data_IF_731869524605
#
_entry.id   IF_731869524605
#
_cell.length_a   1.000
_cell.length_b   1.000
_cell.length_c   1.000
_cell.angle_alpha   90.00
_cell.angle_beta   90.00
_cell.angle_gamma   90.00
#
_symmetry.space_group_name_H-M   'P 1'
#
loop_
_entity.id
_entity.type
_entity.pdbx_description
1 polymer ?
#
# COMPACT_ATOMS: atom_id res chain seq x y z
N UNK A 1 24.47 -9.17 30.10
CA UNK A 1 24.10 -10.65 31.01
C UNK A 1 23.03 -11.15 29.75
N UNK A 2 23.69 -12.41 29.77
CA UNK A 2 22.80 -13.75 28.53
C UNK A 2 21.86 -14.09 29.18
N UNK A 3 20.30 -14.06 29.37
CA UNK A 3 19.42 -14.86 29.41
C UNK A 3 19.12 -15.79 28.77
N UNK A 4 19.28 -17.21 29.51
CA UNK A 4 18.80 -18.55 29.07
C UNK A 4 17.78 -18.97 29.33
N UNK A 5 16.68 -18.64 28.47
CA UNK A 5 15.18 -18.46 29.04
C UNK A 5 14.86 -19.77 27.93
N UNK A 6 14.25 -20.76 28.33
CA UNK A 6 13.63 -22.05 27.17
C UNK A 6 14.17 -22.06 25.90
N UNK A 7 15.53 -22.36 25.85
CA UNK A 7 15.84 -22.26 24.79
C UNK A 7 16.00 -21.20 23.69
N UNK A 8 15.76 -19.78 23.91
CA UNK A 8 15.60 -18.59 23.26
C UNK A 8 16.84 -18.02 24.23
N UNK A 9 18.29 -17.69 22.93
CA UNK A 9 19.01 -16.86 23.54
C UNK A 9 18.46 -15.39 22.98
N UNK A 10 18.57 -14.44 24.14
CA UNK A 10 17.94 -13.34 23.99
C UNK A 10 19.07 -12.09 24.46
N UNK A 11 19.24 -11.61 24.29
CA UNK A 11 20.62 -10.75 23.54
C UNK A 11 20.31 -8.32 24.41
N UNK A 12 20.30 -8.67 25.14
CA UNK A 12 19.89 -7.33 25.69
C UNK A 12 21.14 -6.79 25.91
N UNK A 13 22.21 -7.04 25.53
CA UNK A 13 23.78 -6.35 25.70
C UNK A 13 24.22 -6.19 23.96
N UNK A 14 24.57 -4.89 23.30
CA UNK A 14 24.66 -4.42 22.81
C UNK A 14 26.30 -4.54 22.22
N UNK A 15 27.25 -4.93 23.43
CA UNK A 15 28.59 -5.65 23.66
C UNK A 15 29.15 -6.64 23.04
N UNK A 16 27.50 -7.96 23.56
CA UNK A 16 27.42 -9.28 23.13
C UNK A 16 27.62 -9.83 21.65
N UNK A 17 26.46 -8.97 21.17
CA UNK A 17 26.42 -9.10 19.42
C UNK A 17 27.10 -8.15 18.51
N UNK A 18 27.77 -7.97 19.13
CA UNK A 18 29.15 -6.82 18.65
C UNK A 18 30.70 -8.29 18.51
N UNK A 19 30.41 -8.48 19.54
CA UNK A 19 31.32 -9.90 19.89
C UNK A 19 31.12 -11.16 19.12
N UNK A 20 30.00 -11.43 19.14
CA UNK A 20 29.20 -12.23 18.15
C UNK A 20 29.61 -12.01 16.67
N UNK A 21 29.50 -10.84 16.35
CA UNK A 21 29.23 -10.73 15.08
C UNK A 21 30.95 -10.35 13.95
N UNK A 22 31.56 -9.62 15.02
CA UNK A 22 32.83 -9.30 14.81
C UNK A 22 33.78 -10.88 14.68
N UNK A 23 33.35 -12.48 15.35
CA UNK A 23 33.95 -13.26 15.71
C UNK A 23 33.16 -14.16 14.14
N UNK A 24 32.13 -14.15 13.87
CA UNK A 24 31.60 -14.47 13.07
C UNK A 24 32.12 -13.87 11.65
N UNK A 25 32.07 -12.80 11.27
CA UNK A 25 32.40 -11.91 10.23
C UNK A 25 33.98 -12.31 9.88
N UNK A 26 34.69 -12.46 11.18
CA UNK A 26 36.05 -13.53 10.91
C UNK A 26 35.89 -14.87 10.59
N UNK A 27 35.06 -15.08 9.95
CA UNK A 27 34.87 -16.91 10.20
C UNK A 27 35.43 -18.10 10.93
N UNK A 28 35.86 -16.89 12.19
CA UNK A 28 35.70 -17.53 13.51
C UNK A 28 35.11 -18.44 14.57
N UNK A 29 33.68 -18.08 14.05
CA UNK A 29 32.27 -18.92 14.88
C UNK A 29 31.61 -20.15 13.38
N UNK A 30 30.90 -20.52 14.10
CA UNK A 30 30.34 -21.59 13.56
C UNK A 30 28.43 -21.19 13.13
N UNK A 31 28.88 -20.53 11.75
CA UNK A 31 27.37 -19.78 11.56
C UNK A 31 26.30 -20.86 11.32
N UNK A 32 26.70 -21.98 10.61
CA UNK A 32 25.92 -23.38 10.38
C UNK A 32 25.06 -23.76 11.56
N UNK A 33 26.03 -24.02 12.91
CA UNK A 33 25.89 -24.63 13.83
C UNK A 33 24.79 -23.41 14.66
N UNK A 34 24.94 -22.48 14.48
CA UNK A 34 24.02 -21.07 14.92
C UNK A 34 22.47 -20.93 14.08
N UNK A 35 22.45 -21.35 13.00
CA UNK A 35 21.84 -21.57 11.92
C UNK A 35 20.86 -22.97 12.28
N UNK A 36 21.27 -24.12 12.60
CA UNK A 36 20.75 -24.98 13.02
C UNK A 36 20.29 -25.16 14.62
N UNK A 37 20.52 -24.19 15.39
CA UNK A 37 20.21 -23.36 16.38
C UNK A 37 18.86 -22.59 16.81
N UNK A 38 18.64 -22.00 15.32
CA UNK A 38 17.25 -20.62 15.83
C UNK A 38 16.12 -21.52 15.59
N UNK A 39 15.56 -21.30 17.01
CA UNK A 39 14.19 -21.72 16.93
C UNK A 39 12.97 -20.82 16.82
N UNK A 40 13.90 -19.56 16.69
CA UNK A 40 12.60 -18.52 16.25
C UNK A 40 13.20 -17.72 14.90
N UNK A 41 11.84 -17.15 14.13
CA UNK A 41 12.47 -16.68 12.96
C UNK A 41 13.17 -15.43 12.84
N UNK A 42 12.48 -14.31 14.17
CA UNK A 42 13.70 -12.98 14.47
C UNK A 42 15.19 -13.53 14.61
N UNK A 43 15.83 -14.35 15.18
CA UNK A 43 16.77 -15.27 15.03
C UNK A 43 17.54 -15.19 14.07
N UNK A 44 17.11 -15.73 13.20
CA UNK A 44 17.51 -16.25 11.66
C UNK A 44 17.88 -15.02 10.59
N UNK A 45 16.18 -13.92 10.88
CA UNK A 45 16.41 -12.73 10.28
C UNK A 45 17.62 -11.42 10.89
N UNK A 46 18.09 -11.55 11.86
CA UNK A 46 18.93 -10.84 12.93
C UNK A 46 20.23 -11.64 12.48
N UNK A 47 20.51 -12.40 12.25
CA UNK A 47 21.68 -13.18 11.69
C UNK A 47 21.97 -12.92 10.10
N UNK A 48 20.73 -12.74 8.70
CA UNK A 48 21.03 -12.15 8.05
C UNK A 48 21.28 -10.84 7.73
N UNK A 49 20.39 -10.32 9.05
CA UNK A 49 20.77 -8.68 8.67
C UNK A 49 22.61 -8.58 9.42
N UNK A 50 23.29 -9.24 10.08
CA UNK A 50 24.36 -8.88 10.64
C UNK A 50 25.27 -8.83 9.35
N UNK A 51 24.85 -9.93 8.26
CA UNK A 51 25.52 -10.06 7.11
C UNK A 51 25.55 -8.45 6.05
N UNK A 52 24.68 -7.75 6.84
CA UNK A 52 24.06 -6.68 5.56
C UNK A 52 24.57 -5.20 5.82
N UNK A 53 25.24 -5.15 7.56
CA UNK A 53 26.45 -4.53 7.75
C UNK A 53 27.33 -4.21 7.10
N UNK A 54 27.89 -2.84 7.36
CA UNK A 54 28.80 -2.46 6.75
C UNK A 54 30.45 -3.71 6.92
N UNK A 55 30.63 -4.40 8.58
CA UNK A 55 31.24 -4.99 8.91
C UNK A 55 30.73 -6.07 8.46
N UNK A 56 29.84 -6.77 7.98
CA UNK A 56 29.17 -7.92 7.93
C UNK A 56 29.92 -9.13 6.46
N UNK A 57 30.04 -8.59 5.46
CA UNK A 57 30.71 -9.13 4.20
C UNK A 57 31.49 -10.77 4.48
N UNK A 58 31.94 -10.88 5.58
CA UNK A 58 32.34 -12.08 6.18
C UNK A 58 30.99 -13.28 6.50
N UNK A 59 30.20 -12.56 7.26
CA UNK A 59 29.07 -13.41 7.51
C UNK A 59 28.50 -13.57 6.17
N UNK A 60 28.13 -12.54 4.99
CA UNK A 60 27.37 -12.68 4.36
C UNK A 60 28.21 -13.70 3.07
N UNK A 61 29.35 -13.82 3.04
CA UNK A 61 29.98 -14.93 2.32
C UNK A 61 30.22 -16.19 2.76
N UNK A 62 29.88 -16.56 4.18
CA UNK A 62 29.73 -17.97 4.94
C UNK A 62 27.62 -18.21 4.65
N UNK A 63 27.11 -17.16 4.50
CA UNK A 63 25.29 -17.19 4.29
C UNK A 63 25.38 -18.01 2.44
N UNK A 64 26.06 -17.32 2.16
CA UNK A 64 26.41 -18.03 0.32
C UNK A 64 26.92 -19.30 0.29
N UNK A 65 27.75 -19.83 1.34
CA UNK A 65 27.85 -21.18 1.50
C UNK A 65 27.54 -22.52 1.78
N UNK A 66 26.94 -21.71 2.68
CA UNK A 66 25.37 -21.93 3.66
C UNK A 66 23.62 -22.12 3.48
N UNK A 67 23.80 -21.41 1.80
CA UNK A 67 22.77 -21.60 1.47
C UNK A 67 21.53 -22.67 2.08
N UNK A 68 21.44 -23.85 1.88
CA UNK A 68 20.53 -24.91 2.57
C UNK A 68 20.61 -25.10 3.84
N UNK A 69 21.40 -24.35 4.93
CA UNK A 69 21.43 -24.54 6.06
C UNK A 69 20.16 -23.31 6.68
N UNK A 70 20.57 -22.22 5.55
CA UNK A 70 19.81 -21.20 5.85
C UNK A 70 18.37 -21.74 5.78
N UNK A 71 18.13 -21.91 4.43
CA UNK A 71 16.66 -22.40 3.83
C UNK A 71 15.99 -23.54 5.20
N UNK A 72 16.96 -24.24 5.50
CA UNK A 72 16.28 -24.65 6.33
C UNK A 72 16.27 -24.47 7.80
N UNK A 73 16.59 -23.64 7.97
CA UNK A 73 16.49 -22.66 9.27
C UNK A 73 15.29 -21.65 9.26
N UNK A 74 14.87 -21.24 8.21
CA UNK A 74 13.88 -20.23 7.68
C UNK A 74 12.78 -21.24 7.61
N UNK A 75 12.77 -22.24 6.90
CA UNK A 75 11.66 -23.09 6.81
C UNK A 75 11.58 -23.96 8.28
N UNK A 76 12.17 -23.95 9.55
CA UNK A 76 11.77 -24.76 10.46
C UNK A 76 11.60 -23.65 11.78
N UNK A 77 11.12 -22.26 11.57
CA UNK A 77 11.15 -21.34 12.24
C UNK A 77 9.80 -20.60 12.02
N UNK A 78 9.22 -21.23 10.45
CA UNK A 78 7.53 -20.77 9.93
C UNK A 78 7.15 -20.66 10.91
N UNK A 79 6.55 -21.52 11.93
CA UNK A 79 5.28 -21.44 12.50
C UNK A 79 5.68 -20.67 13.58
N UNK A 80 6.74 -19.70 13.68
CA UNK A 80 6.85 -18.37 14.31
C UNK A 80 6.80 -17.49 13.51
N UNK A 81 6.60 -17.27 12.57
CA UNK A 81 6.39 -15.83 12.24
C UNK A 81 4.38 -15.45 12.26
N UNK A 82 4.55 -14.38 12.74
CA UNK A 82 3.15 -14.26 13.07
C UNK A 82 2.48 -13.79 11.57
N UNK A 83 0.99 -14.24 11.54
CA UNK A 83 -0.08 -14.37 10.69
C UNK A 83 -0.54 -12.81 10.23
N UNK A 84 0.11 -12.24 10.84
CA UNK A 84 0.05 -10.78 10.28
C UNK A 84 1.23 -10.02 9.58
N UNK A 85 2.50 -11.19 9.99
CA UNK A 85 3.53 -10.60 8.68
C UNK A 85 4.16 -11.49 8.23
N UNK A 86 2.87 -12.41 7.40
CA UNK A 86 3.85 -13.44 6.38
C UNK A 86 4.27 -12.93 5.26
N UNK A 87 3.42 -11.83 4.84
CA UNK A 87 3.81 -10.91 3.60
C UNK A 87 5.35 -10.13 3.67
N UNK A 88 5.77 -9.69 4.84
CA UNK A 88 6.69 -9.36 5.29
C UNK A 88 7.90 -10.70 5.23
N UNK A 89 7.78 -10.92 5.92
CA UNK A 89 8.55 -12.50 5.84
C UNK A 89 8.34 -13.47 4.57
N UNK A 90 7.86 -12.88 3.42
CA UNK A 90 8.13 -13.44 2.32
C UNK A 90 8.79 -12.59 1.18
N UNK A 91 8.95 -11.07 1.59
CA UNK A 91 9.31 -9.91 1.20
C UNK A 91 10.80 -10.16 1.30
N UNK A 92 10.99 -10.47 2.80
CA UNK A 92 12.46 -10.87 3.47
C UNK A 92 13.48 -12.02 3.01
N UNK A 93 12.52 -13.02 2.95
CA UNK A 93 13.48 -14.30 2.50
C UNK A 93 13.65 -13.95 0.90
N UNK A 94 12.69 -13.46 0.01
CA UNK A 94 13.27 -13.35 -1.15
C UNK A 94 14.04 -12.02 -1.02
N UNK A 95 14.07 -11.20 -0.50
CA UNK A 95 15.57 -10.32 -0.66
C UNK A 95 17.08 -11.39 -0.48
N UNK A 96 16.33 -11.61 0.62
CA UNK A 96 17.90 -12.97 0.63
C UNK A 96 18.16 -13.59 -0.16
N UNK A 97 16.71 -13.99 -0.53
CA UNK A 97 17.34 -15.19 -1.54
C UNK A 97 18.07 -14.72 -2.78
N UNK A 98 17.87 -13.49 -3.36
CA UNK A 98 18.33 -12.44 -3.91
C UNK A 98 19.73 -12.00 -3.49
N UNK A 99 19.87 -11.59 -2.69
CA UNK A 99 21.35 -11.45 -1.84
C UNK A 99 22.15 -12.61 -2.02
N UNK A 100 21.67 -13.71 -1.65
CA UNK A 100 22.76 -15.09 -1.37
C UNK A 100 22.94 -15.75 -2.98
N UNK A 101 21.72 -15.73 -3.81
CA UNK A 101 21.73 -16.49 -4.35
C UNK A 101 20.95 -17.81 -4.54
N UNK A 102 19.75 -17.95 -3.58
CA UNK A 102 19.31 -19.33 -2.90
C UNK A 102 18.44 -19.55 -3.65
N UNK A 103 18.37 -20.14 -4.52
CA UNK A 103 17.07 -20.74 -5.47
C UNK A 103 15.96 -21.85 -4.37
N UNK A 104 16.63 -22.51 -3.51
CA UNK A 104 16.21 -22.85 -2.62
C UNK A 104 14.92 -21.66 -1.75
N UNK A 105 15.34 -20.82 -1.12
CA UNK A 105 14.70 -20.06 -0.98
C UNK A 105 13.68 -19.36 -1.44
N UNK A 106 14.02 -19.02 -2.62
CA UNK A 106 12.97 -18.56 -4.13
C UNK A 106 11.76 -19.72 -3.83
N UNK A 107 12.07 -21.12 -4.59
CA UNK A 107 11.56 -21.73 -3.91
C UNK A 107 10.14 -21.80 -3.48
N UNK A 108 11.05 -22.03 -1.82
CA UNK A 108 10.29 -21.88 -0.60
C UNK A 108 9.12 -20.43 -0.60
N UNK A 109 9.61 -18.96 -1.28
CA UNK A 109 8.71 -18.01 -1.41
C UNK A 109 7.96 -18.57 -2.25
N UNK A 110 8.31 -18.66 -3.60
CA UNK A 110 7.19 -18.92 -4.48
C UNK A 110 5.97 -19.81 -4.29
N UNK A 111 6.28 -20.76 -3.62
CA UNK A 111 5.23 -22.03 -2.71
C UNK A 111 4.42 -21.17 -2.35
N UNK A 112 4.92 -20.07 -1.36
CA UNK A 112 4.13 -20.04 0.08
C UNK A 112 3.15 -18.43 -0.26
N UNK A 113 4.32 -17.78 -1.36
CA UNK A 113 3.07 -16.62 -1.73
C UNK A 113 1.91 -17.36 -3.16
N UNK A 114 1.80 -17.89 -3.22
CA UNK A 114 0.46 -18.94 -4.34
C UNK A 114 -0.38 -19.38 -2.93
N UNK A 115 0.01 -19.68 -2.03
CA UNK A 115 -0.76 -20.15 -1.14
C UNK A 115 -1.64 -18.29 0.09
N UNK A 116 -1.04 -17.31 -0.27
CA UNK A 116 -1.34 -16.36 0.63
C UNK A 116 -2.60 -15.68 0.19
N UNK A 117 -3.34 -15.47 -0.96
CA UNK A 117 -4.19 -14.62 -0.93
C UNK A 117 -5.29 -15.12 -0.22
N UNK A 118 -5.40 -16.32 -0.28
CA UNK A 118 -6.86 -16.95 0.37
C UNK A 118 -6.81 -16.38 2.15
N UNK A 119 -5.81 -15.78 2.50
CA UNK A 119 -5.23 -15.67 4.16
C UNK A 119 -5.32 -14.52 4.85
N UNK A 120 -4.57 -14.08 3.36
CA UNK A 120 -4.06 -12.26 4.11
C UNK A 120 -5.59 -11.42 3.83
N UNK A 121 -5.37 -10.45 4.61
CA UNK A 121 -6.49 -9.76 5.10
C UNK A 121 -5.95 -8.13 4.25
N UNK A 122 -4.61 -7.70 4.35
CA UNK A 122 -3.77 -6.95 3.77
C UNK A 122 -3.71 -6.76 2.22
N UNK A 123 -4.59 -6.08 1.39
CA UNK A 123 -4.03 -6.05 0.20
C UNK A 123 -2.99 -5.11 -0.07
N UNK A 124 -2.70 -4.04 0.40
CA UNK A 124 -1.54 -3.33 0.37
C UNK A 124 -0.16 -4.22 0.20
N UNK A 125 -0.01 -5.20 1.22
CA UNK A 125 1.37 -6.02 1.42
C UNK A 125 1.51 -6.89 0.40
N UNK A 126 0.10 -7.78 -0.58
CA UNK A 126 -0.49 -8.57 -1.18
C UNK A 126 0.61 -7.63 -2.69
N UNK A 127 0.01 -7.05 -3.12
CA UNK A 127 0.46 -6.24 -3.82
C UNK A 127 1.79 -5.77 -3.76
N UNK A 128 2.53 -5.16 -3.06
CA UNK A 128 4.13 -5.12 -2.70
C UNK A 128 5.15 -6.53 -2.63
N UNK A 129 4.29 -7.63 -2.69
CA UNK A 129 4.97 -8.74 -2.87
C UNK A 129 4.81 -9.48 -4.24
N UNK A 130 3.80 -8.99 -4.78
CA UNK A 130 3.05 -9.26 -6.02
C UNK A 130 4.09 -8.42 -6.99
N UNK A 131 4.88 -7.07 -6.92
CA UNK A 131 5.63 -5.72 -7.46
C UNK A 131 7.13 -6.70 -6.82
N UNK A 132 7.86 -7.46 -5.57
CA UNK A 132 8.86 -7.82 -5.38
C UNK A 132 8.91 -8.73 -6.16
N UNK A 133 8.43 -10.01 -6.42
CA UNK A 133 7.89 -11.43 -7.03
C UNK A 133 8.23 -10.98 -8.94
N UNK A 134 7.59 -10.08 -9.15
CA UNK A 134 7.79 -9.72 -10.69
C UNK A 134 8.69 -9.16 -11.06
N UNK A 135 9.99 -8.25 -9.81
CA UNK A 135 10.79 -7.92 -10.07
C UNK A 135 12.27 -8.66 -9.92
N UNK A 136 11.73 -9.96 -9.34
CA UNK A 136 12.97 -11.32 -8.96
C UNK A 136 13.63 -11.87 -9.84
N UNK A 137 14.67 -12.28 -10.08
CA UNK A 137 15.11 -13.32 -11.01
C UNK A 137 15.40 -14.54 -10.66
N UNK A 138 14.65 -14.86 -9.71
CA UNK A 138 14.89 -16.08 -8.76
C UNK A 138 13.58 -16.82 -8.95
N UNK A 139 12.50 -16.05 -9.39
CA UNK A 139 10.85 -16.10 -9.13
C UNK A 139 11.01 -16.32 -11.21
N UNK A 140 10.46 -17.06 -11.60
CA UNK A 140 9.89 -17.42 -13.17
C UNK A 140 8.72 -16.72 -13.00
N UNK A 141 8.82 -15.98 -14.06
CA UNK A 141 7.38 -15.75 -14.93
C UNK A 141 5.90 -15.92 -14.71
N UNK A 142 5.75 -17.06 -14.89
CA UNK A 142 4.82 -18.06 -15.07
C UNK A 142 4.20 -18.24 -13.27
N UNK A 143 4.78 -18.19 -11.96
CA UNK A 143 4.60 -17.75 -11.01
C UNK A 143 4.29 -16.64 -10.24
N UNK A 144 5.24 -15.44 -11.00
CA UNK A 144 5.09 -14.43 -10.93
C UNK A 144 3.50 -13.41 -11.20
N UNK A 145 3.52 -14.10 -11.95
CA UNK A 145 1.72 -14.35 -13.16
C UNK A 145 0.63 -14.90 -12.35
N UNK A 146 0.80 -15.77 -11.77
CA UNK A 146 0.00 -16.59 -11.57
C UNK A 146 -0.23 -16.29 -10.03
N UNK A 147 0.67 -15.52 -8.90
CA UNK A 147 0.43 -14.77 -7.82
C UNK A 147 -0.17 -13.23 -8.23
N UNK A 148 0.15 -12.78 -9.41
CA UNK A 148 -0.76 -11.57 -9.59
C UNK A 148 -2.39 -11.73 -9.73
N UNK A 149 -2.08 -12.71 -10.70
CA UNK A 149 -3.49 -12.92 -11.34
C UNK A 149 -4.47 -13.52 -9.70
N UNK A 150 -4.12 -14.20 -8.30
CA UNK A 150 -4.74 -14.19 -7.50
C UNK A 150 -4.87 -12.88 -6.94
N UNK A 151 -3.90 -11.92 -6.48
CA UNK A 151 -3.70 -11.17 -6.04
C UNK A 151 -5.01 -9.95 -6.34
N UNK A 152 -5.17 -10.00 -7.93
CA UNK A 152 -6.11 -9.15 -8.58
C UNK A 152 -7.59 -9.85 -8.23
N UNK A 153 -7.51 -10.83 -8.52
CA UNK A 153 -8.86 -11.49 -8.08
C UNK A 153 -9.53 -10.95 -6.34
N UNK A 154 -8.51 -11.32 -5.47
CA UNK A 154 -8.65 -11.11 -4.19
C UNK A 154 -8.91 -9.70 -4.04
N UNK A 155 -8.10 -8.52 -4.77
CA UNK A 155 -8.55 -7.22 -5.16
C UNK A 155 -9.74 -6.84 -5.65
N UNK A 156 -10.39 -7.35 -6.80
CA UNK A 156 -11.84 -7.22 -7.54
C UNK A 156 -12.84 -7.62 -6.09
N UNK A 157 -12.84 -8.68 -6.11
CA UNK A 157 -13.26 -9.41 -4.70
C UNK A 157 -13.78 -7.67 -3.55
N UNK A 158 -12.74 -7.71 -3.28
CA UNK A 158 -12.75 -6.21 -1.80
C UNK A 158 -13.26 -5.32 -2.79
N UNK A 159 -12.97 -5.15 -3.67
CA UNK A 159 -13.74 -3.59 -4.30
C UNK A 159 -15.60 -3.77 -4.52
N UNK A 160 -15.68 -5.06 -5.18
CA UNK A 160 -16.92 -5.06 -5.33
C UNK A 160 -17.87 -4.90 -3.74
N UNK A 161 -16.99 -6.04 -3.10
CA UNK A 161 -17.85 -6.03 -1.43
C UNK A 161 -18.19 -4.74 -1.13
N UNK A 162 -16.78 -3.48 -1.15
CA UNK A 162 -17.03 -2.07 -0.97
C UNK A 162 -17.92 -1.63 -2.10
N UNK A 163 -18.26 -1.46 -3.33
CA UNK A 163 -19.03 -0.64 -4.10
C UNK A 163 -20.48 -1.03 -3.55
N UNK A 164 -20.52 -2.43 -3.18
CA UNK A 164 -22.02 -2.66 -2.57
C UNK A 164 -22.38 -1.94 -1.21
N UNK A 165 -21.51 -1.22 -0.68
CA UNK A 165 -21.29 -0.51 0.31
C UNK A 165 -21.53 1.04 0.28
N UNK A 166 -20.77 1.24 -0.69
CA UNK A 166 -20.78 3.14 -1.25
C UNK A 166 -19.71 3.53 -1.19
N UNK A 167 -19.36 4.97 -2.07
CA UNK A 167 -18.30 5.65 -2.60
C UNK A 167 -17.62 5.91 -1.66
N UNK A 168 -18.27 6.36 -0.64
CA UNK A 168 -17.64 6.61 1.50
C UNK A 168 -15.94 5.21 0.76
N UNK A 169 -16.64 3.50 1.56
CA UNK A 169 -16.27 2.79 1.19
C UNK A 169 -14.98 2.64 0.27
N UNK A 170 -15.52 2.86 -0.70
CA UNK A 170 -14.50 2.82 -1.84
C UNK A 170 -13.49 3.59 -2.18
N UNK A 171 -13.73 4.28 -1.99
CA UNK A 171 -12.91 5.88 -1.63
C UNK A 171 -11.81 5.76 -0.72
N UNK A 172 -12.72 5.11 0.53
CA UNK A 172 -11.40 5.55 1.71
C UNK A 172 -10.16 4.03 1.40
N UNK A 173 -11.06 2.88 0.89
CA UNK A 173 -9.89 1.77 0.61
C UNK A 173 -8.95 1.73 -0.65
N UNK A 174 -9.17 2.76 -1.65
CA UNK A 174 -8.12 2.77 -2.42
C UNK A 174 -7.38 4.10 -2.66
N UNK A 175 -7.96 5.04 -1.72
CA UNK A 175 -7.02 6.17 -0.89
C UNK A 175 -5.77 5.08 -0.08
N UNK A 176 -6.48 3.99 0.42
CA UNK A 176 -5.27 3.39 1.40
C UNK A 176 -3.94 2.50 0.58
N UNK A 177 -4.75 2.12 -0.52
CA UNK A 177 -3.53 1.51 -1.38
C UNK A 177 -2.46 2.03 -2.03
N UNK A 178 -2.62 3.44 -2.23
CA UNK A 178 -1.61 4.38 -2.67
C UNK A 178 -1.09 4.07 -3.76
N UNK A 179 -1.63 3.12 -4.73
CA UNK A 179 -1.13 2.83 -5.63
C UNK A 179 -2.29 2.64 -7.24
N UNK A 180 -1.54 3.41 -8.31
CA UNK A 180 -2.83 3.06 -9.19
C UNK A 180 -2.81 1.66 -9.82
N UNK A 181 -4.29 1.55 -9.70
CA UNK A 181 -4.14 -0.48 -10.20
C UNK A 181 -4.58 -0.12 -11.39
N UNK A 182 -3.58 -0.31 -12.35
CA UNK A 182 -3.57 -0.33 -14.06
C UNK A 182 -4.52 -1.48 -14.84
N UNK A 183 -4.95 -2.66 -14.05
CA UNK A 183 -5.49 -3.27 -15.08
C UNK A 183 -7.09 -3.21 -14.68
N UNK A 184 -7.51 -2.49 -13.00
CA UNK A 184 -8.81 -1.89 -13.36
C UNK A 184 -9.41 -1.10 -14.57
N UNK A 185 -8.46 -0.48 -14.98
CA UNK A 185 -8.83 0.06 -16.22
C UNK A 185 -9.63 -0.72 -17.71
N UNK A 186 -9.56 -2.20 -17.48
CA UNK A 186 -9.92 -2.98 -18.27
C UNK A 186 -11.36 -3.83 -17.99
N UNK A 187 -12.20 -3.21 -16.82
CA UNK A 187 -12.78 -4.43 -16.76
C UNK A 187 -14.27 -3.92 -16.20
N UNK A 188 -15.05 -4.26 -16.33
CA UNK A 188 -16.60 -3.88 -15.32
C UNK A 188 -17.02 -3.11 -14.18
N UNK A 189 -15.37 -3.42 -13.19
CA UNK A 189 -15.23 -3.24 -11.67
C UNK A 189 -15.14 -1.81 -12.06
N UNK A 190 -14.12 -1.19 -12.71
CA UNK A 190 -14.45 0.14 -12.71
C UNK A 190 -15.61 1.03 -13.08
N UNK A 191 -16.23 0.38 -14.12
CA UNK A 191 -17.78 0.88 -14.81
C UNK A 191 -18.28 1.03 -12.88
N UNK A 192 -18.47 0.29 -12.46
CA UNK A 192 -19.22 -0.10 -11.00
C UNK A 192 -18.77 1.14 -10.33
N UNK A 193 -17.55 1.24 -9.88
CA UNK A 193 -16.80 2.38 -8.88
C UNK A 193 -17.05 3.47 -9.51
N UNK A 194 -17.23 3.94 -10.94
CA UNK A 194 -17.76 5.10 -11.43
C UNK A 194 -19.04 5.54 -11.50
N UNK A 195 -20.04 4.11 -11.48
CA UNK A 195 -21.22 4.61 -11.50
C UNK A 195 -21.60 5.03 -9.64
N UNK A 196 -20.97 4.05 -8.76
CA UNK A 196 -20.73 4.32 -7.51
C UNK A 196 -20.64 5.49 -6.59
N UNK A 197 -19.46 6.49 -7.60
CA UNK A 197 -19.38 7.81 -7.55
C UNK A 197 -19.79 8.59 -8.16
N UNK A 198 -20.61 8.53 -8.83
CA UNK A 198 -21.94 9.31 -9.53
C UNK A 198 -22.90 9.31 -8.81
N UNK A 199 -23.02 8.30 -8.19
CA UNK A 199 -24.29 8.12 -7.23
C UNK A 199 -24.56 8.92 -5.84
N UNK A 200 -23.23 8.57 -5.81
CA UNK A 200 -22.35 9.30 -4.08
C UNK A 200 -22.58 10.88 -4.34
N UNK A 201 -22.24 11.21 -6.06
CA UNK A 201 -22.44 13.04 -6.50
C UNK A 201 -23.63 13.07 -6.67
N UNK A 202 -24.84 12.41 -6.94
CA UNK A 202 -26.25 12.85 -7.16
C UNK A 202 -26.52 12.90 -5.62
N UNK A 203 -26.44 11.72 -4.74
CA UNK A 203 -26.91 12.05 -3.07
C UNK A 203 -26.40 13.55 -2.68
N UNK A 204 -24.98 13.69 -2.80
CA UNK A 204 -24.37 14.73 -2.30
C UNK A 204 -25.56 16.05 -3.01
N UNK A 205 -25.79 16.14 -3.85
CA UNK A 205 -26.16 17.12 -4.73
C UNK A 205 -27.85 17.31 -4.18
N UNK A 206 -28.89 16.58 -3.87
CA UNK A 206 -29.86 16.42 -3.15
C UNK A 206 -29.68 16.25 -2.01
N UNK A 207 -29.30 16.60 -1.52
CA UNK A 207 -29.16 17.23 0.15
C UNK A 207 -27.20 17.21 0.11
N UNK A 208 -27.06 18.52 -0.24
CA UNK A 208 -25.72 19.30 0.71
C UNK A 208 -25.78 19.12 1.99
N UNK A 209 -24.52 18.17 2.34
CA UNK A 209 -24.59 18.09 4.28
C UNK A 209 -23.47 19.02 4.55
N UNK A 210 -22.90 18.65 6.28
CA UNK A 210 -22.08 19.28 6.28
C UNK A 210 -20.50 19.24 5.51
N UNK A 211 -20.37 20.61 5.02
CA UNK A 211 -19.18 21.29 3.84
C UNK A 211 -18.09 21.40 4.37
N UNK A 212 -17.34 20.53 5.87
CA UNK A 212 -16.22 20.95 6.40
C UNK A 212 -14.80 20.78 5.38
N UNK A 213 -13.70 20.90 6.17
CA UNK A 213 -12.70 20.69 5.05
C UNK A 213 -12.28 19.24 4.69
N UNK A 214 -13.01 18.85 5.51
CA UNK A 214 -13.03 16.72 5.47
C UNK A 214 -13.44 16.52 4.21
N UNK A 215 -14.87 17.48 4.30
CA UNK A 215 -16.27 17.22 3.40
C UNK A 215 -15.59 17.74 1.79
N UNK A 216 -14.85 18.59 1.91
CA UNK A 216 -13.99 19.25 0.76
C UNK A 216 -12.59 18.23 -0.09
N UNK A 217 -12.05 17.88 1.11
CA UNK A 217 -10.98 16.80 0.83
C UNK A 217 -11.57 15.54 -0.54
N UNK A 218 -12.54 15.21 0.17
CA UNK A 218 -13.55 14.14 0.31
C UNK A 218 -14.11 14.17 -1.54
N UNK A 219 -14.71 15.55 -1.53
CA UNK A 219 -15.53 15.85 -3.14
C UNK A 219 -14.13 15.85 -3.99
N UNK A 220 -13.11 17.05 -3.64
CA UNK A 220 -12.11 16.61 -4.08
C UNK A 220 -11.38 15.69 -4.97
N UNK A 221 -10.97 14.19 -3.73
CA UNK A 221 -11.15 13.03 -4.39
C UNK A 221 -12.01 12.41 -5.21
N UNK A 222 -13.35 12.36 -5.32
CA UNK A 222 -14.35 12.08 -5.84
C UNK A 222 -14.46 12.26 -7.27
N UNK A 223 -14.22 13.90 -7.30
CA UNK A 223 -14.00 14.55 -8.62
C UNK A 223 -12.87 14.35 -9.32
N UNK A 224 -11.59 14.01 -8.95
CA UNK A 224 -10.37 13.52 -9.68
C UNK A 224 -11.02 12.00 -10.00
N UNK A 225 -11.19 11.52 -9.13
CA UNK A 225 -11.42 9.75 -9.88
C UNK A 225 -12.62 9.51 -11.05
N UNK A 226 -13.51 10.69 -11.04
CA UNK A 226 -14.34 10.85 -11.63
C UNK A 226 -13.33 11.29 -13.10
N UNK A 227 -12.93 12.26 -12.72
CA UNK A 227 -12.15 12.62 -14.18
C UNK A 227 -11.09 11.98 -14.63
N UNK A 228 -10.10 11.14 -13.74
CA UNK A 228 -9.39 10.11 -14.24
C UNK A 228 -9.76 9.02 -14.92
N UNK A 229 -10.48 8.68 -14.79
CA UNK A 229 -11.01 7.40 -15.10
C UNK A 229 -12.17 7.92 -16.74
N UNK A 230 -11.87 9.17 -17.31
CA UNK A 230 -12.50 9.77 -18.44
C UNK A 230 -13.82 8.97 -18.64
N UNK A 231 -14.73 9.43 -17.21
CA UNK A 231 -16.27 9.14 -17.57
C UNK A 231 -17.03 10.41 -17.47
N UNK A 232 -16.63 11.32 -17.83
CA UNK A 232 -17.05 12.35 -19.04
C UNK A 232 -17.46 11.76 -20.37
N UNK A 233 -16.69 10.91 -20.73
CA UNK A 233 -16.84 10.36 -22.06
C UNK A 233 -18.05 9.76 -22.08
N UNK A 234 -19.05 9.06 -21.20
CA UNK A 234 -19.68 8.16 -21.04
C UNK A 234 -21.24 9.40 -20.13
N UNK A 235 -20.71 10.80 -19.69
CA UNK A 235 -22.25 11.16 -18.70
C UNK A 235 -21.58 12.79 -18.72
N UNK A 236 -21.50 13.63 -20.23
CA UNK A 236 -21.35 14.74 -20.64
C UNK A 236 -21.98 15.32 -19.94
N UNK A 237 -23.36 15.48 -19.88
CA UNK A 237 -24.07 16.54 -18.60
C UNK A 237 -23.96 17.02 -17.19
N UNK A 238 -23.56 15.44 -16.35
CA UNK A 238 -22.83 15.39 -15.18
C UNK A 238 -21.60 16.40 -15.34
N UNK A 239 -20.83 16.07 -16.22
CA UNK A 239 -19.65 16.08 -16.11
C UNK A 239 -19.23 17.71 -16.27
N UNK A 240 -20.03 18.57 -17.49
CA UNK A 240 -20.22 20.05 -17.07
C UNK A 240 -20.49 20.24 -15.95
N UNK A 241 -21.55 19.98 -15.23
CA UNK A 241 -21.53 20.01 -13.90
C UNK A 241 -20.13 20.07 -12.64
N UNK A 242 -19.66 18.89 -12.95
CA UNK A 242 -18.06 18.64 -12.28
C UNK A 242 -17.10 19.78 -12.74
N UNK A 243 -16.81 19.82 -13.54
CA UNK A 243 -15.72 20.84 -14.47
C UNK A 243 -16.23 22.43 -13.83
N UNK A 244 -17.24 22.57 -13.98
CA UNK A 244 -17.17 24.33 -13.70
C UNK A 244 -17.47 24.65 -11.99
N UNK A 245 -17.20 23.15 -11.61
CA UNK A 245 -17.37 23.33 -10.00
C UNK A 245 -16.13 23.07 -9.57
N UNK A 246 -15.18 22.19 -10.26
CA UNK A 246 -13.29 22.10 -10.10
C UNK A 246 -13.24 23.69 -10.09
N UNK A 247 -13.45 24.26 -11.70
CA UNK A 247 -13.42 25.49 -11.84
C UNK A 247 -13.30 26.60 -10.23
N UNK A 248 -14.53 26.59 -10.06
CA UNK A 248 -15.06 27.27 -9.17
C UNK A 248 -14.32 27.36 -7.81
N UNK A 249 -14.16 25.72 -7.23
CA UNK A 249 -13.29 25.58 -6.28
C UNK A 249 -11.59 25.79 -6.46
N UNK A 250 -11.62 25.62 -7.05
CA UNK A 250 -9.61 26.34 -7.79
C UNK A 250 -10.25 28.15 -7.74
N UNK A 251 -10.88 28.89 -8.04
CA UNK A 251 -11.82 30.32 -8.36
C UNK A 251 -11.75 30.84 -6.88
N UNK A 252 -12.37 29.89 -6.64
CA UNK A 252 -12.48 30.14 -4.82
C UNK A 252 -11.07 30.19 -3.85
N UNK A 253 -10.13 29.17 -4.17
CA UNK A 253 -9.20 29.12 -3.89
C UNK A 253 -8.21 30.40 -3.24
N UNK A 254 -8.15 30.73 -5.02
CA UNK A 254 -7.27 31.75 -5.49
C UNK A 254 -8.01 33.37 -5.21
N UNK A 255 -9.37 33.31 -4.68
CA UNK A 255 -10.06 34.51 -3.97
C UNK A 255 -9.51 34.70 -2.92
N UNK A 256 -9.45 33.56 -1.96
CA UNK A 256 -9.04 33.81 -0.47
C UNK A 256 -7.48 33.43 -0.33
N UNK A 257 -6.78 33.35 -1.61
CA UNK A 257 -5.30 34.05 -1.37
C UNK A 257 -5.22 35.04 -1.82
N UNK A 258 -6.08 35.73 -2.67
CA UNK A 258 -5.33 36.94 -3.15
C UNK A 258 -6.19 38.15 -1.83
N UNK A 259 -6.98 37.67 -0.43
CA UNK A 259 -7.45 38.00 0.09
C UNK A 259 -6.56 38.40 1.56
N UNK A 260 -5.57 37.08 1.64
CA UNK A 260 -5.00 37.23 2.37
C UNK A 260 -3.64 37.59 1.95
N UNK A 261 -3.01 37.76 1.17
CA UNK A 261 -1.71 38.76 0.61
C UNK A 261 -2.09 40.01 0.63
N UNK A 262 -3.17 40.67 0.26
CA UNK A 262 -3.93 41.69 0.47
C UNK A 262 -3.88 42.25 2.09
N UNK A 263 -4.15 41.18 2.96
CA UNK A 263 -4.35 41.44 4.32
C UNK A 263 -2.58 41.16 5.16
N UNK A 264 -1.81 40.31 4.79
CA UNK A 264 -0.15 40.13 5.04
C UNK A 264 0.67 40.08 3.96
N UNK A 265 1.02 40.90 3.56
CA UNK A 265 1.89 41.38 2.33
C UNK A 265 3.22 40.80 2.74
N UNK A 266 4.11 40.30 3.77
CA UNK A 266 5.18 40.17 3.95
C UNK A 266 4.82 38.45 4.39
N UNK A 267 3.97 37.92 4.27
CA UNK A 267 3.65 36.52 4.21
C UNK A 267 4.22 35.87 2.92
N UNK A 268 4.86 35.11 2.10
CA UNK A 268 5.04 34.53 1.32
C UNK A 268 4.10 33.44 1.21
N UNK A 269 3.39 33.11 -0.05
CA UNK A 269 2.56 31.65 -0.58
C UNK A 269 2.59 30.33 0.45
N UNK A 270 1.77 30.46 1.63
CA UNK A 270 1.35 29.57 2.33
C UNK A 270 1.37 27.83 1.55
N UNK A 271 1.74 26.88 1.84
CA UNK A 271 2.18 25.55 1.46
C UNK A 271 0.53 25.25 1.05
N UNK A 272 -0.17 25.89 2.43
CA UNK A 272 -1.58 24.96 2.51
C UNK A 272 -2.22 26.27 3.02
N UNK A 273 -3.21 26.92 2.60
CA UNK A 273 -4.55 27.88 2.92
C UNK A 273 -5.24 27.82 4.12
N UNK A 274 -5.44 28.39 5.10
CA UNK A 274 -6.45 27.94 6.30
C UNK A 274 -7.48 28.12 5.54
N UNK A 275 -8.43 26.83 5.15
CA UNK A 275 -9.82 26.71 4.54
C UNK A 275 -10.83 28.09 5.20
N UNK A 276 -11.77 28.24 4.62
CA UNK A 276 -12.66 29.00 4.59
C UNK A 276 -14.00 28.56 4.56
N UNK A 277 -14.58 28.43 5.59
CA UNK A 277 -15.89 27.13 5.11
C UNK A 277 -16.82 28.06 5.01
N UNK A 278 -17.55 28.89 4.85
CA UNK A 278 -18.47 30.01 4.50
C UNK A 278 -18.20 29.80 3.02
N UNK A 279 -17.26 30.24 2.54
CA UNK A 279 -17.14 30.50 0.51
C UNK A 279 -16.80 28.69 0.24
N UNK A 280 -16.33 28.10 0.69
CA UNK A 280 -16.56 26.70 0.34
C UNK A 280 -17.62 25.94 0.10
N UNK A 281 -19.01 26.23 1.57
CA UNK A 281 -20.11 26.40 1.69
C UNK A 281 -20.79 26.96 0.24
N UNK A 282 -20.64 28.07 0.23
CA UNK A 282 -21.30 28.55 -1.19
C UNK A 282 -20.87 27.95 -2.73
N UNK A 283 -19.57 27.51 -2.86
CA UNK A 283 -19.50 27.12 -3.96
C UNK A 283 -20.23 25.63 -4.19
N UNK A 284 -20.14 24.78 -2.91
CA UNK A 284 -20.15 23.19 -3.03
C UNK A 284 -21.78 23.48 -3.14
N UNK A 285 -22.36 24.46 -2.55
CA UNK A 285 -23.61 24.32 -2.50
C UNK A 285 -24.35 24.99 -4.02
N UNK A 286 -23.48 25.62 -5.05
CA UNK A 286 -24.20 25.78 -5.82
C UNK A 286 -23.46 25.13 -6.70
N UNK A 287 -22.62 23.71 -6.87
CA UNK A 287 -22.06 22.50 -7.18
C UNK A 287 -23.33 21.37 -7.29
N UNK A 288 -23.99 21.50 -5.90
CA UNK A 288 -24.94 20.23 -5.76
C UNK A 288 -26.48 20.85 -6.47
N UNK A 289 -26.21 22.44 -6.65
CA UNK A 289 -27.92 22.75 -7.44
C UNK A 289 -27.96 22.81 -8.46
N UNK A 290 -26.43 22.38 -9.37
CA UNK A 290 -26.04 22.10 -10.81
C UNK A 290 -26.57 20.52 -11.35
N UNK A 291 -26.00 19.52 -10.67
CA UNK A 291 -26.13 18.63 -10.54
C UNK A 291 -27.74 17.54 -10.34
N UNK A 292 -28.62 18.54 -9.23
CA UNK A 292 -29.74 17.86 -9.28
C UNK A 292 -30.77 18.56 -10.22
N UNK A 293 -30.46 19.32 -11.11
CA UNK A 293 -31.29 19.98 -12.21
C UNK A 293 -31.44 18.87 -13.84
N UNK A 294 -30.51 18.08 -13.70
CA UNK A 294 -29.70 17.62 -15.07
C UNK A 294 -30.77 16.50 -15.23
N UNK A 295 -31.21 15.85 -13.85
CA UNK A 295 -32.17 14.60 -14.09
C UNK A 295 -33.90 14.67 -14.10
N UNK A 296 -34.52 16.03 -14.39
CA UNK A 296 -36.18 16.64 -14.96
C UNK A 296 -35.75 16.75 -15.98
N UNK A 297 -35.10 16.73 -16.84
CA UNK A 297 -35.11 17.29 -18.52
C UNK A 297 -35.25 16.12 -19.24
N UNK A 298 -36.25 15.06 -19.06
CA UNK A 298 -36.30 13.65 -19.36
C UNK A 298 -37.43 13.08 -19.46
N UNK A 299 -38.75 13.55 -19.91
CA UNK A 299 -39.87 13.14 -20.37
C UNK A 299 -41.11 14.06 -20.70
N UNK A 300 -41.04 14.48 -21.85
CA UNK A 300 -41.81 14.76 -22.73
C UNK A 300 -42.76 13.79 -23.52
#
# INVERSE_FOLDING_TARGET
>A
MLVIDEGAVSFHNPSIADYIRFHLNAGRGQLGALLASCGDMRQVERLVDAGRLADGAGILAQLIELKQALTSAVLGAEDTVDDDNREDHLEWALDTAETIGSSSLADYVAKRALELPRWSESTKDLLRLANSLDCSRLITQEVSAEFRALVDEHVSSQISERVATGWVEVNNWYAYLDEPIGWLAEGTLLDDMVECALEKLRELAAAPGDLSETSIGYLEALLSFLTDNDAHLLHDEEFRAVDRVREQLTQAREAAWRSLAERSPDRGRPVKLPSDPRHEQAVVAEFMSGLGNAESDGAG
#
